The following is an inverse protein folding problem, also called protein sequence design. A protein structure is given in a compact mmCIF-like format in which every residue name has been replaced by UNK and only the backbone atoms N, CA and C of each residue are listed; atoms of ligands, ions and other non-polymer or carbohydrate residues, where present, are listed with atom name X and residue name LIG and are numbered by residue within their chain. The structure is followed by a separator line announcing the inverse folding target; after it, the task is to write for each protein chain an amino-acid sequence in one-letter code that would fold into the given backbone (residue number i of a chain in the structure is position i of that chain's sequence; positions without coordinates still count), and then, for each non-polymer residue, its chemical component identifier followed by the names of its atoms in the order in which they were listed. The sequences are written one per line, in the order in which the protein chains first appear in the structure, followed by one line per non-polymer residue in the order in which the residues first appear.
data_IF_399490374050
#
_entry.id   IF_399490374050
#
_cell.length_a   1.000
_cell.length_b   1.000
_cell.length_c   1.000
_cell.angle_alpha   90.00
_cell.angle_beta   90.00
_cell.angle_gamma   90.00
#
_symmetry.space_group_name_H-M   'P 1'
#
loop_
_entity.id
_entity.type
_entity.pdbx_description
1 polymer ?
#
# COMPACT_ATOMS: atom_id res chain seq x y z
N UNK A 1 11.36 20.94 -2.31
CA UNK A 1 11.93 20.03 -2.01
C UNK A 1 12.84 19.62 -3.27
N UNK A 2 13.90 19.69 -2.93
CA UNK A 2 14.95 19.00 -4.16
C UNK A 2 14.94 17.34 -3.55
N UNK A 3 14.71 17.07 -5.09
CA UNK A 3 14.92 15.46 -4.81
C UNK A 3 16.58 15.14 -4.77
N UNK A 4 17.09 16.23 -4.52
CA UNK A 4 18.79 15.92 -5.12
C UNK A 4 19.52 14.93 -3.89
N UNK A 5 18.80 14.19 -3.82
CA UNK A 5 20.05 13.34 -3.46
C UNK A 5 20.42 11.33 -4.05
N UNK A 6 21.60 11.82 -4.77
CA UNK A 6 22.40 10.52 -6.14
C UNK A 6 21.55 10.53 -7.54
N UNK A 7 22.05 10.61 -8.25
CA UNK A 7 21.96 10.68 -9.94
C UNK A 7 21.87 9.20 -9.93
N UNK A 8 20.76 8.58 -10.01
CA UNK A 8 20.58 7.03 -10.20
C UNK A 8 20.69 6.88 -11.51
N UNK A 9 21.23 5.89 -12.49
CA UNK A 9 21.54 5.73 -13.55
C UNK A 9 20.16 4.78 -14.54
N UNK A 10 19.60 5.53 -14.48
CA UNK A 10 18.20 4.54 -14.94
C UNK A 10 18.27 3.72 -16.33
N UNK A 11 19.40 3.85 -16.98
CA UNK A 11 19.31 3.01 -18.52
C UNK A 11 19.47 3.98 -19.71
N UNK A 12 19.63 3.63 -20.44
CA UNK A 12 20.00 4.31 -21.78
C UNK A 12 18.54 4.90 -22.48
N UNK A 13 17.41 4.28 -22.19
CA UNK A 13 16.23 4.45 -22.76
C UNK A 13 15.47 5.74 -22.08
N UNK A 14 15.22 6.84 -22.93
CA UNK A 14 14.71 8.16 -22.96
C UNK A 14 13.52 8.34 -21.92
N UNK A 15 12.60 7.14 -21.70
CA UNK A 15 11.38 6.90 -20.68
C UNK A 15 11.86 6.36 -19.51
N UNK A 16 13.05 5.92 -18.93
CA UNK A 16 13.16 4.96 -17.77
C UNK A 16 13.39 6.31 -16.71
N UNK A 17 13.61 7.05 -16.64
CA UNK A 17 13.95 8.20 -15.87
C UNK A 17 12.33 8.79 -15.65
N UNK A 18 11.36 8.95 -16.39
CA UNK A 18 10.07 9.35 -16.25
C UNK A 18 8.83 8.23 -15.35
N UNK A 19 9.40 7.35 -15.81
CA UNK A 19 9.03 6.19 -14.96
C UNK A 19 9.25 5.97 -13.67
N UNK A 20 10.62 5.76 -13.23
CA UNK A 20 11.15 5.76 -12.20
C UNK A 20 10.45 7.08 -11.43
N UNK A 21 10.58 8.20 -11.66
CA UNK A 21 10.23 9.75 -10.78
C UNK A 21 8.48 9.15 -10.75
N UNK A 22 7.83 8.90 -11.42
CA UNK A 22 6.58 8.63 -11.37
C UNK A 22 6.10 7.14 -10.47
N UNK A 23 7.23 6.18 -10.22
CA UNK A 23 6.93 5.13 -9.44
C UNK A 23 6.97 5.82 -7.81
N UNK A 24 8.27 6.91 -7.42
CA UNK A 24 8.73 7.33 -6.46
C UNK A 24 7.44 8.12 -5.74
N UNK A 25 6.88 8.99 -6.73
CA UNK A 25 5.75 10.21 -6.54
C UNK A 25 4.49 8.97 -6.07
N UNK A 26 4.23 8.00 -7.01
CA UNK A 26 3.40 7.22 -6.80
C UNK A 26 3.35 6.17 -4.96
N UNK A 27 4.58 5.96 -4.69
CA UNK A 27 4.92 5.87 -3.44
C UNK A 27 4.45 7.11 -2.13
N UNK A 28 5.01 8.36 -2.74
CA UNK A 28 4.93 9.44 -2.02
C UNK A 28 3.91 9.46 -1.47
N UNK A 29 2.69 10.02 -2.40
CA UNK A 29 1.14 10.21 -2.46
C UNK A 29 0.49 9.44 -1.76
N UNK A 30 0.83 8.00 -1.41
CA UNK A 30 0.12 6.49 -1.24
C UNK A 30 0.63 6.66 0.29
N UNK A 31 2.15 7.25 0.73
CA UNK A 31 1.68 7.47 1.88
C UNK A 31 1.57 8.38 2.56
N UNK A 32 1.20 9.33 1.98
CA UNK A 32 0.87 10.78 2.56
C UNK A 32 -0.51 10.54 2.96
N UNK A 33 -1.10 10.10 1.90
CA UNK A 33 -2.80 9.78 1.66
C UNK A 33 -3.20 8.49 3.01
N UNK A 34 -2.43 8.05 3.25
CA UNK A 34 -2.49 7.26 3.82
C UNK A 34 -2.25 7.47 5.61
N UNK A 35 -1.49 8.37 5.83
CA UNK A 35 -0.75 8.99 6.87
C UNK A 35 -2.01 9.53 7.56
N UNK A 36 -2.77 10.92 6.24
CA UNK A 36 -3.66 11.37 6.69
C UNK A 36 -4.91 11.56 7.14
N UNK A 37 -5.49 10.07 6.05
CA UNK A 37 -6.06 9.20 7.09
C UNK A 37 -6.49 8.73 7.83
N UNK A 38 -5.20 8.66 8.62
CA UNK A 38 -4.51 7.50 9.80
C UNK A 38 -4.91 8.79 11.23
N UNK A 39 -4.78 10.04 10.27
CA UNK A 39 -5.10 11.05 11.66
C UNK A 39 -6.17 11.57 11.67
N UNK A 40 -7.47 11.13 10.55
CA UNK A 40 -8.71 12.02 10.54
C UNK A 40 -9.38 10.83 11.63
N UNK A 41 -9.13 9.14 11.60
CA UNK A 41 -9.11 8.41 12.70
C UNK A 41 -8.71 8.51 13.90
N UNK A 42 -7.52 9.01 14.39
CA UNK A 42 -7.04 9.54 15.58
C UNK A 42 -7.56 10.82 16.43
N UNK A 43 -7.90 11.89 15.28
CA UNK A 43 -8.56 13.19 15.56
C UNK A 43 -10.01 12.36 16.28
N UNK A 44 -10.69 11.62 15.81
CA UNK A 44 -11.80 11.29 15.80
C UNK A 44 -11.87 10.49 16.96
N UNK A 45 -10.82 10.28 18.37
CA UNK A 45 -10.87 9.70 19.51
C UNK A 45 -10.01 10.53 20.14
N UNK A 46 -9.64 11.61 19.89
CA UNK A 46 -8.79 12.85 20.81
C UNK A 46 -7.46 12.42 20.38
N UNK A 47 -6.93 11.51 19.62
CA UNK A 47 -5.28 11.26 19.82
C UNK A 47 -4.87 12.55 19.04
N UNK A 48 -3.76 12.85 19.53
CA UNK A 48 -3.06 13.95 18.92
C UNK A 48 -2.03 13.29 17.84
N UNK A 49 -1.59 14.10 17.27
CA UNK A 49 -0.64 13.82 15.56
C UNK A 49 0.35 13.44 16.32
N UNK A 50 0.99 14.65 17.45
CA UNK A 50 2.01 14.19 18.04
C UNK A 50 2.63 12.65 18.18
N UNK A 51 1.27 12.47 19.10
CA UNK A 51 0.85 10.96 19.98
C UNK A 51 1.12 9.99 18.41
N UNK A 52 0.58 10.20 17.44
CA UNK A 52 0.51 9.24 16.11
C UNK A 52 2.05 9.31 15.43
N UNK A 53 2.22 10.20 15.31
CA UNK A 53 3.85 10.55 14.77
C UNK A 53 5.08 9.43 15.61
N UNK A 54 4.55 9.72 16.93
CA UNK A 54 5.99 8.86 17.47
C UNK A 54 5.54 7.26 17.74
N UNK A 55 4.34 6.74 17.15
CA UNK A 55 4.06 5.47 17.23
C UNK A 55 4.49 4.95 15.26
N UNK A 56 3.77 5.98 14.70
CA UNK A 56 4.32 5.27 12.96
C UNK A 56 5.48 5.50 12.75
N UNK A 57 6.11 6.20 13.19
CA UNK A 57 7.27 6.60 12.78
C UNK A 57 8.57 5.34 12.93
N UNK A 58 8.88 4.92 13.73
CA UNK A 58 9.17 3.26 13.46
C UNK A 58 8.52 2.47 13.09
N UNK A 59 7.38 1.87 13.06
CA UNK A 59 6.62 1.51 12.52
C UNK A 59 7.09 1.76 10.77
N UNK A 60 7.18 2.98 10.06
CA UNK A 60 7.52 3.27 9.04
C UNK A 60 8.92 2.80 8.72
N UNK A 61 10.14 3.01 9.68
CA UNK A 61 11.40 2.66 9.25
C UNK A 61 12.05 0.92 9.72
N UNK A 62 10.87 0.44 9.39
CA UNK A 62 11.13 -0.93 10.37
C UNK A 62 10.32 -1.67 9.71
N UNK A 63 8.96 -1.90 10.17
CA UNK A 63 7.86 -3.25 9.77
C UNK A 63 7.42 -2.64 7.94
N UNK A 64 7.63 -1.52 7.68
CA UNK A 64 6.83 -1.22 6.83
C UNK A 64 8.35 -1.51 5.21
N UNK A 65 9.42 -1.31 5.36
CA UNK A 65 10.84 -1.54 5.20
C UNK A 65 10.66 -3.05 4.79
N UNK A 66 10.68 -3.63 5.68
CA UNK A 66 10.48 -5.48 5.95
C UNK A 66 9.93 -5.83 4.89
N UNK A 67 8.34 -5.21 4.94
CA UNK A 67 7.16 -5.76 3.81
C UNK A 67 7.76 -5.03 2.42
N UNK A 68 8.32 -4.13 2.04
CA UNK A 68 8.80 -3.54 0.74
C UNK A 68 10.32 -4.82 0.37
N UNK A 69 10.87 -5.32 1.31
CA UNK A 69 12.08 -5.99 0.73
C UNK A 69 11.25 -7.51 0.73
N UNK A 70 9.92 -7.88 1.29
CA UNK A 70 9.20 -9.09 1.02
C UNK A 70 8.48 -9.51 -0.19
N UNK A 71 8.21 -8.19 -0.17
CA UNK A 71 7.80 -7.81 -2.18
C UNK A 71 8.44 -7.82 -3.23
N UNK A 72 10.07 -7.42 -2.90
CA UNK A 72 11.39 -7.74 -3.59
C UNK A 72 11.62 -9.33 -3.73
N UNK A 73 11.37 -9.69 -2.95
CA UNK A 73 11.83 -11.36 -2.85
C UNK A 73 10.99 -12.28 -3.54
N UNK A 74 9.18 -11.96 -3.31
CA UNK A 74 8.30 -12.94 -3.51
C UNK A 74 7.40 -12.28 -5.07
N UNK A 75 7.91 -11.36 -5.43
CA UNK A 75 7.69 -11.10 -6.66
C UNK A 75 8.59 -11.26 -8.08
N UNK A 76 10.25 -11.23 -7.46
CA UNK A 76 11.36 -11.78 -8.03
C UNK A 76 10.84 -13.50 -8.49
N UNK A 77 10.82 -13.72 -7.06
CA UNK A 77 10.31 -15.66 -7.58
C UNK A 77 9.21 -15.69 -8.04
N UNK A 78 7.77 -14.91 -8.47
CA UNK A 78 6.96 -15.37 -8.64
C UNK A 78 6.30 -16.50 -8.08
N UNK A 79 5.93 -16.52 -6.63
CA UNK A 79 5.90 -16.85 -5.38
C UNK A 79 5.66 -15.93 -4.47
N UNK A 80 3.81 -16.39 -4.15
CA UNK A 80 3.22 -15.25 -3.13
C UNK A 80 2.40 -15.96 -1.88
N UNK A 81 2.82 -17.66 -2.23
CA UNK A 81 2.87 -18.35 -0.70
C UNK A 81 3.80 -17.82 0.77
N UNK A 82 3.04 -18.28 1.61
CA UNK A 82 3.45 -17.64 2.47
C UNK A 82 2.85 -18.02 3.78
N UNK A 83 3.20 -17.12 5.23
CA UNK A 83 2.42 -17.77 6.47
C UNK A 83 2.44 -16.38 7.34
N UNK A 84 1.87 -15.06 7.20
CA UNK A 84 2.79 -13.93 7.63
C UNK A 84 1.11 -13.10 7.85
N UNK A 85 0.79 -13.09 6.13
CA UNK A 85 -1.15 -12.83 6.17
C UNK A 85 -1.57 -12.89 5.12
N UNK A 86 -2.33 -14.03 5.00
CA UNK A 86 -3.27 -14.17 3.87
C UNK A 86 -4.09 -12.95 3.14
N UNK A 87 -4.54 -13.12 2.17
CA UNK A 87 -5.33 -11.87 1.50
C UNK A 87 -6.24 -11.89 2.40
N UNK A 88 -7.05 -12.88 2.73
CA UNK A 88 -8.26 -12.84 3.47
C UNK A 88 -8.18 -11.70 4.75
N UNK A 89 -6.81 -12.66 5.67
CA UNK A 89 -6.40 -11.84 6.95
C UNK A 89 -6.48 -10.06 6.60
N UNK A 90 -5.53 -9.67 5.20
CA UNK A 90 -5.51 -8.27 4.92
C UNK A 90 -6.83 -7.51 4.52
N UNK A 91 -7.81 -8.19 3.85
CA UNK A 91 -8.80 -7.99 3.39
C UNK A 91 -9.99 -7.68 4.74
N UNK A 92 -10.00 -8.37 5.89
CA UNK A 92 -10.25 -8.43 6.99
C UNK A 92 -10.26 -7.20 7.82
N UNK A 93 -8.59 -6.91 8.13
CA UNK A 93 -8.27 -5.68 8.83
C UNK A 93 -8.67 -4.52 7.98
N UNK A 94 -8.93 -4.45 6.49
CA UNK A 94 -8.93 -2.99 5.60
C UNK A 94 -10.51 -3.06 5.90
N UNK A 95 -11.08 -3.93 5.99
CA UNK A 95 -12.70 -3.42 6.06
C UNK A 95 -12.90 -3.45 7.77
N UNK A 96 -11.83 -3.47 8.52
CA UNK A 96 -12.05 -2.88 9.94
C UNK A 96 -12.22 -1.43 9.93
N UNK A 97 -10.79 -1.01 9.25
CA UNK A 97 -10.26 -0.02 8.97
C UNK A 97 -11.95 1.01 8.16
N UNK A 98 -12.31 0.52 7.31
CA UNK A 98 -13.68 1.06 6.47
C UNK A 98 -14.81 1.33 7.60
N UNK A 99 -15.03 0.12 8.64
CA UNK A 99 -16.24 0.21 9.37
C UNK A 99 -15.68 1.41 10.16
N UNK A 100 -14.77 1.60 10.90
CA UNK A 100 -14.19 2.92 11.98
C UNK A 100 -14.95 4.16 11.08
N UNK A 101 -14.15 4.35 9.88
CA UNK A 101 -14.35 5.07 9.13
C UNK A 101 -16.15 6.13 9.13
N UNK A 102 -16.12 4.65 8.54
CA UNK A 102 -17.99 4.99 8.51
C UNK A 102 -18.16 5.54 9.67
N UNK A 103 -18.38 4.80 10.90
CA UNK A 103 -18.67 5.00 12.39
C UNK A 103 -18.21 6.26 12.94
N UNK A 104 -17.48 6.76 12.34
CA UNK A 104 -16.68 8.61 12.65
C UNK A 104 -17.00 9.20 11.64
N UNK A 105 -17.81 9.11 10.44
CA UNK A 105 -17.93 10.03 9.41
C UNK A 105 -17.04 10.32 8.73
N UNK A 106 -15.36 9.93 8.56
CA UNK A 106 -14.20 9.74 7.82
C UNK A 106 -14.96 9.80 6.83
N UNK A 107 -14.05 9.62 5.31
CA UNK A 107 -14.01 10.22 3.95
C UNK A 107 -13.47 8.22 3.97
N UNK A 108 -14.75 7.59 3.24
CA UNK A 108 -14.13 5.67 3.06
C UNK A 108 -13.25 5.76 1.87
N UNK A 109 -13.54 7.09 0.75
CA UNK A 109 -12.79 6.31 -0.56
C UNK A 109 -11.58 5.89 -0.57
N UNK A 110 -10.39 6.42 0.64
CA UNK A 110 -9.05 5.48 0.81
C UNK A 110 -9.25 3.63 1.12
N UNK A 111 -10.44 3.78 2.28
CA UNK A 111 -10.32 2.23 2.46
C UNK A 111 -11.12 1.25 1.71
N UNK A 112 -12.15 2.23 0.87
CA UNK A 112 -12.82 1.15 -0.21
C UNK A 112 -11.68 1.10 -1.36
N UNK A 113 -11.30 2.18 -1.61
CA UNK A 113 -10.01 1.69 -2.79
C UNK A 113 -8.76 0.76 -2.46
N UNK A 114 -8.28 0.17 -1.71
CA UNK A 114 -7.67 -0.96 -0.48
C UNK A 114 -8.37 -1.82 -0.78
N UNK A 115 -9.54 -1.98 -0.47
CA UNK A 115 -10.47 -3.08 -0.48
C UNK A 115 -10.96 -3.84 -1.57
N UNK A 116 -11.34 -3.00 -2.59
CA UNK A 116 -11.30 -3.15 -3.82
C UNK A 116 -10.40 -4.26 -4.47
N UNK A 117 -8.83 -3.71 -4.65
CA UNK A 117 -7.94 -4.65 -4.96
C UNK A 117 -7.61 -6.08 -3.88
N UNK A 118 -7.80 -5.86 -2.62
CA UNK A 118 -8.37 -7.56 -1.98
C UNK A 118 -9.13 -8.26 -2.26
N UNK A 119 -10.65 -7.42 -2.83
CA UNK A 119 -11.59 -8.61 -3.81
C UNK A 119 -11.72 -8.78 -4.91
N UNK A 120 -10.58 -7.84 -5.66
CA UNK A 120 -10.18 -8.45 -6.85
C UNK A 120 -9.36 -9.53 -7.06
N UNK A 121 -8.30 -9.37 -6.10
CA UNK A 121 -7.60 -10.52 -5.62
C UNK A 121 -8.01 -11.87 -5.46
N UNK A 122 -9.22 -11.90 -4.11
CA UNK A 122 -9.75 -13.29 -3.91
C UNK A 122 -11.06 -13.38 -4.59
N UNK A 123 -10.96 -12.82 -5.77
CA UNK A 123 -11.94 -13.51 -7.08
C UNK A 123 -11.05 -14.10 -8.25
N UNK A 124 -9.83 -13.84 -8.19
CA UNK A 124 -8.58 -14.68 -8.67
C UNK A 124 -8.53 -16.08 -8.42
N UNK A 125 -8.80 -16.97 -9.15
CA UNK A 125 -8.62 -18.72 -8.07
C UNK A 125 -7.07 -18.55 -7.85
N UNK A 126 -7.09 -18.95 -6.64
CA UNK A 126 -5.87 -19.55 -6.09
C UNK A 126 -5.49 -18.19 -5.18
N UNK A 127 -5.25 -17.32 -5.41
CA UNK A 127 -4.89 -15.79 -4.35
C UNK A 127 -5.17 -15.73 -3.07
N UNK A 128 -6.97 -16.10 -2.28
CA UNK A 128 -7.01 -15.94 -1.33
C UNK A 128 -5.90 -16.53 -0.05
N UNK A 129 -4.94 -17.39 -0.26
CA UNK A 129 -4.23 -17.54 0.67
C UNK A 129 -2.77 -17.33 0.40
N UNK A 130 -2.63 -16.35 -0.94
CA UNK A 130 -1.32 -15.62 -1.18
C UNK A 130 -1.29 -14.62 -0.15
N UNK A 131 0.16 -14.04 0.33
CA UNK A 131 0.31 -12.86 0.56
C UNK A 131 0.38 -11.45 -0.15
N UNK A 132 0.01 -10.10 0.66
CA UNK A 132 0.04 -9.03 -0.22
C UNK A 132 1.19 -8.69 -0.71
N UNK A 133 1.73 -9.31 -1.37
CA UNK A 133 3.07 -9.12 -2.88
C UNK A 133 1.94 -9.64 -3.87
N UNK A 134 1.09 -10.57 -4.25
CA UNK A 134 0.03 -10.89 -4.87
C UNK A 134 -0.92 -10.32 -5.74
N UNK A 135 -0.84 -8.32 -4.90
CA UNK A 135 -1.94 -7.92 -5.58
C UNK A 135 -1.05 -6.98 -7.09
N UNK A 136 0.01 -7.12 -7.13
CA UNK A 136 0.96 -6.95 -8.32
C UNK A 136 0.56 -7.66 -9.53
N UNK A 137 -0.29 -8.62 -9.48
CA UNK A 137 -0.84 -9.39 -10.23
C UNK A 137 -2.12 -8.92 -10.75
N UNK A 138 -2.89 -8.29 -10.20
CA UNK A 138 -3.88 -7.76 -9.84
C UNK A 138 -3.53 -6.13 -10.70
N UNK A 139 -2.25 -5.76 -10.59
CA UNK A 139 -2.01 -3.90 -10.65
C UNK A 139 -1.63 -4.44 -12.22
N UNK A 140 -1.12 -5.50 -12.61
CA UNK A 140 -0.49 -5.59 -13.89
C UNK A 140 -1.76 -6.48 -15.18
N UNK A 141 -2.57 -6.63 -14.56
CA UNK A 141 -4.05 -6.68 -15.44
C UNK A 141 -4.38 -5.65 -16.35
N UNK A 142 -4.01 -5.75 -17.72
CA UNK A 142 -4.66 -4.80 -18.33
C UNK A 142 -6.38 -4.53 -18.13
N UNK A 143 -6.86 -2.93 -17.55
CA UNK A 143 -8.00 -3.28 -18.10
C UNK A 143 -8.35 -2.89 -19.31
N UNK A 144 -9.45 -4.17 -19.42
CA UNK A 144 -9.43 -3.85 -20.74
C UNK A 144 -10.34 -2.33 -21.37
N UNK A 145 -10.11 -1.81 -22.25
CA UNK A 145 -10.63 -0.68 -22.70
C UNK A 145 -11.92 -0.81 -23.71
N UNK A 146 -13.51 -1.39 -22.51
CA UNK A 146 -14.39 -1.13 -23.13
C UNK A 146 -14.81 0.64 -23.98
#
# INVERSE_FOLDING_TARGET
MSLGGQAQFVGEAIGSASALDSSVLSVYYGVALSFLHGIGICESEGISIKQFLSIITPILSGPIIDTLEICETMINKGDYSGSEASMTVQKAAIQHILSVSQEKGINTSYPECLLDYCKRAIAAAGHEQYELPSLIEIIRQNQSKD
#
